data_IF_700028891943
#
_entry.id   IF_700028891943
#
_cell.length_a   1.000
_cell.length_b   1.000
_cell.length_c   1.000
_cell.angle_alpha   90.00
_cell.angle_beta   90.00
_cell.angle_gamma   90.00
#
_symmetry.space_group_name_H-M   'P 1'
#
loop_
_entity.id
_entity.type
_entity.pdbx_description
1 polymer ?
#
# COMPACT_ATOMS: atom_id res chain seq x y z
N UNK A 1 16.87 10.62 2.00
CA UNK A 1 17.52 9.62 2.62
C UNK A 1 16.48 8.12 2.81
N UNK A 2 16.37 6.83 2.55
CA UNK A 2 15.55 6.06 2.50
C UNK A 2 16.29 4.82 3.91
N UNK A 3 15.00 4.45 4.47
CA UNK A 3 15.89 3.81 5.38
C UNK A 3 14.42 2.35 4.72
N UNK A 4 15.65 0.77 5.20
CA UNK A 4 15.41 -0.21 5.15
C UNK A 4 14.63 -0.35 6.68
N UNK A 5 13.62 -0.80 7.21
CA UNK A 5 12.74 -1.54 8.02
C UNK A 5 12.82 -2.85 8.20
N UNK A 6 14.19 -3.01 9.13
CA UNK A 6 14.17 -4.35 9.71
C UNK A 6 13.70 -4.52 10.92
N UNK A 7 13.57 -6.05 11.54
CA UNK A 7 13.51 -6.19 12.95
C UNK A 7 12.12 -6.31 13.73
N UNK A 8 11.71 -7.11 14.30
CA UNK A 8 10.46 -7.12 14.75
C UNK A 8 9.68 -6.37 15.53
N UNK A 9 10.32 -5.27 16.42
CA UNK A 9 9.83 -4.29 17.02
C UNK A 9 9.47 -3.24 16.15
N UNK A 10 10.01 -2.31 15.24
CA UNK A 10 9.78 -1.86 13.97
C UNK A 10 9.10 -1.91 13.40
N UNK A 11 8.88 -2.85 12.78
CA UNK A 11 7.50 -3.68 11.69
C UNK A 11 6.48 -3.44 12.70
N UNK A 12 6.32 -3.95 13.98
CA UNK A 12 5.42 -4.09 14.92
C UNK A 12 4.96 -2.68 15.14
N UNK A 13 5.67 -1.73 15.71
CA UNK A 13 5.47 -0.18 15.21
C UNK A 13 4.77 0.20 14.13
N UNK A 14 5.53 -0.22 13.02
CA UNK A 14 4.51 0.24 11.91
C UNK A 14 3.67 -0.03 11.70
N UNK A 15 2.69 -1.36 11.63
CA UNK A 15 2.07 -2.06 11.78
C UNK A 15 1.09 -1.43 12.32
N UNK A 16 1.47 -1.01 13.63
CA UNK A 16 0.26 -0.16 14.80
C UNK A 16 -0.04 1.09 14.20
N UNK A 17 0.75 1.84 14.12
CA UNK A 17 0.94 3.28 13.09
C UNK A 17 -0.40 3.25 11.84
N UNK A 18 -0.05 2.12 11.21
CA UNK A 18 -0.95 2.22 9.35
C UNK A 18 -2.02 1.77 10.25
N UNK A 19 -2.55 0.59 11.27
CA UNK A 19 -3.75 0.84 11.80
C UNK A 19 -4.55 1.91 12.52
N UNK A 20 -3.63 2.75 12.49
CA UNK A 20 -4.66 4.04 13.20
C UNK A 20 -4.92 4.63 11.83
N UNK A 21 -4.53 4.41 10.87
CA UNK A 21 -5.00 5.47 9.67
C UNK A 21 -6.16 4.61 8.66
N UNK A 22 -6.31 3.51 8.91
CA UNK A 22 -7.50 2.64 8.40
C UNK A 22 -8.72 3.65 7.86
N UNK A 23 -9.08 2.96 6.44
CA UNK A 23 -8.58 2.42 4.97
C UNK A 23 -7.61 2.62 4.78
N UNK A 24 -6.87 3.76 4.80
CA UNK A 24 -6.00 3.87 3.44
C UNK A 24 -4.82 3.31 3.75
N UNK A 25 -4.44 3.39 4.64
CA UNK A 25 -3.06 1.87 4.32
C UNK A 25 -3.04 0.48 4.48
N UNK A 26 -4.89 0.19 4.31
CA UNK A 26 -4.80 -1.49 4.32
C UNK A 26 -3.54 -2.37 3.40
N UNK A 27 -3.45 -1.89 2.20
CA UNK A 27 -3.12 -2.66 1.66
C UNK A 27 -1.54 -3.00 2.19
N UNK A 28 -0.85 -1.79 2.61
CA UNK A 28 0.15 -1.88 3.24
C UNK A 28 0.66 -2.75 4.35
N UNK A 29 -0.68 -2.41 5.50
CA UNK A 29 -0.95 -2.83 6.67
C UNK A 29 -0.91 -4.44 6.93
N UNK A 30 -2.24 -4.83 6.02
CA UNK A 30 -2.14 -6.49 5.49
C UNK A 30 -0.79 -7.02 5.15
N UNK A 31 0.25 -6.30 4.54
CA UNK A 31 1.11 -6.63 4.54
C UNK A 31 2.70 -6.84 5.30
N UNK A 32 2.64 -5.55 6.07
CA UNK A 32 3.54 -5.88 7.28
C UNK A 32 3.27 -6.78 8.44
N UNK A 33 1.50 -7.00 8.48
CA UNK A 33 1.00 -8.12 9.26
C UNK A 33 1.92 -9.59 9.21
N UNK A 34 1.70 -9.74 7.43
CA UNK A 34 2.14 -11.48 7.10
C UNK A 34 3.92 -10.96 6.97
N UNK A 35 4.11 -9.89 6.90
CA UNK A 35 6.07 -10.12 7.37
C UNK A 35 5.76 -10.50 9.15
N UNK A 36 5.58 -9.86 9.70
CA UNK A 36 5.44 -9.64 10.94
C UNK A 36 4.99 -11.53 11.46
N UNK A 37 4.74 -12.13 10.41
CA UNK A 37 4.42 -13.35 10.93
C UNK A 37 5.53 -14.41 10.03
N UNK A 38 6.66 -13.94 9.49
CA UNK A 38 7.92 -14.46 8.98
C UNK A 38 8.32 -14.51 7.85
N UNK A 39 7.72 -13.28 7.57
CA UNK A 39 7.45 -12.75 5.78
C UNK A 39 7.79 -13.92 4.83
N UNK A 40 6.49 -15.14 4.30
CA UNK A 40 6.61 -15.75 3.46
C UNK A 40 7.11 -15.49 1.93
N UNK A 41 6.59 -14.31 1.64
CA UNK A 41 6.96 -13.63 0.63
C UNK A 41 8.41 -12.97 -0.02
N UNK A 42 9.37 -13.05 0.80
CA UNK A 42 10.42 -12.51 0.88
C UNK A 42 10.47 -10.87 0.46
N UNK A 43 9.74 -10.53 1.25
CA UNK A 43 9.30 -8.81 1.52
C UNK A 43 10.05 -7.29 2.18
N UNK A 44 10.71 -6.82 1.49
CA UNK A 44 11.43 -5.58 2.14
C UNK A 44 10.29 -4.24 2.55
N UNK A 45 10.44 -3.65 3.66
CA UNK A 45 9.59 -2.59 3.80
C UNK A 45 10.90 -1.45 3.87
N UNK A 46 10.75 -0.61 3.32
CA UNK A 46 11.06 0.99 2.75
C UNK A 46 10.12 1.82 3.19
N UNK A 47 11.29 2.85 4.23
CA UNK A 47 10.63 4.08 4.24
C UNK A 47 11.84 5.76 4.40
N UNK A 48 10.68 6.66 3.71
CA UNK A 48 11.56 7.84 3.39
C UNK A 48 12.18 8.72 4.89
N UNK A 49 11.31 8.37 6.14
CA UNK A 49 11.69 8.70 7.32
C UNK A 49 11.41 7.65 8.49
N UNK A 50 11.80 7.58 9.50
CA UNK A 50 11.54 6.95 10.83
C UNK A 50 12.08 7.72 11.85
N UNK A 51 11.33 7.61 13.66
CA UNK A 51 9.72 6.59 13.42
C UNK A 51 8.68 7.31 12.55
N UNK A 52 8.37 8.97 12.53
CA UNK A 52 7.78 9.18 11.68
C UNK A 52 8.18 9.41 10.19
N UNK A 53 7.12 8.20 9.77
CA UNK A 53 7.34 8.12 8.11
C UNK A 53 6.18 9.22 7.22
N UNK A 54 6.82 9.72 5.85
CA UNK A 54 5.21 10.09 5.32
C UNK A 54 5.09 8.64 4.14
N UNK A 55 5.74 8.11 3.76
CA UNK A 55 5.85 7.12 2.96
C UNK A 55 6.07 5.70 3.16
N UNK A 56 5.34 4.97 2.79
CA UNK A 56 6.09 3.04 2.83
C UNK A 56 5.85 2.80 1.91
N UNK A 57 6.93 1.78 1.38
CA UNK A 57 6.59 0.84 0.24
C UNK A 57 7.23 -0.79 0.80
N UNK A 58 6.14 -1.26 0.28
CA UNK A 58 6.71 -3.01 0.66
C UNK A 58 6.91 -3.05 -0.16
N UNK A 59 7.92 -3.86 -1.29
CA UNK A 59 8.10 -4.72 -2.36
C UNK A 59 9.04 -5.64 -2.00
N UNK A 60 9.87 -6.65 -3.36
CA UNK A 60 10.59 -7.86 -3.25
C UNK A 60 11.70 -7.33 -3.12
N UNK A 61 12.29 -8.13 -1.58
CA UNK A 61 14.09 -7.56 -1.28
C UNK A 61 14.83 -8.05 -2.39
N UNK A 62 15.07 -9.02 -3.35
CA UNK A 62 15.52 -9.15 -4.59
C UNK A 62 14.90 -9.01 -5.67
N UNK A 63 15.45 -8.59 -6.80
CA UNK A 63 14.85 -8.09 -7.99
C UNK A 63 14.35 -9.73 -8.63
N UNK A 64 13.18 -10.19 -8.37
CA UNK A 64 12.71 -11.16 -9.14
C UNK A 64 13.35 -11.49 -10.36
N UNK A 65 13.83 -12.45 -10.78
CA UNK A 65 14.48 -12.47 -11.90
C UNK A 65 14.40 -12.33 -13.00
N UNK A 66 12.85 -12.27 -13.51
CA UNK A 66 12.13 -12.14 -14.22
C UNK A 66 11.44 -10.63 -14.22
N UNK A 67 12.24 -9.93 -15.30
CA UNK A 67 11.98 -8.42 -15.22
C UNK A 67 10.62 -8.31 -15.85
N UNK A 68 10.13 -9.22 -16.44
CA UNK A 68 8.69 -9.35 -17.61
C UNK A 68 7.40 -9.91 -16.69
N UNK A 69 7.44 -10.49 -15.28
CA UNK A 69 6.63 -10.75 -13.96
C UNK A 69 6.10 -9.28 -13.48
N UNK A 70 4.97 -9.28 -13.98
CA UNK A 70 4.60 -8.28 -13.02
C UNK A 70 4.10 -8.17 -11.68
N UNK A 71 3.54 -9.59 -11.85
CA UNK A 71 2.99 -10.61 -10.62
C UNK A 71 3.87 -10.46 -9.03
N UNK A 72 5.47 -11.03 -9.85
CA UNK A 72 6.21 -11.21 -8.53
C UNK A 72 6.94 -9.65 -8.59
N UNK A 73 6.56 -8.75 -9.09
CA UNK A 73 7.11 -7.12 -9.13
C UNK A 73 6.11 -6.45 -8.65
N UNK A 74 5.24 -6.77 -7.53
CA UNK A 74 4.63 -5.83 -7.01
C UNK A 74 5.10 -5.18 -5.81
N UNK A 75 4.43 -3.48 -6.13
CA UNK A 75 4.83 -2.93 -5.06
C UNK A 75 3.80 -1.90 -3.95
N UNK A 76 3.51 -2.28 -3.01
CA UNK A 76 2.64 -1.83 -2.45
C UNK A 76 2.76 -0.63 -1.39
N UNK A 77 2.14 0.32 -1.81
CA UNK A 77 2.49 2.00 -1.48
C UNK A 77 1.14 2.39 -0.23
N UNK A 78 1.89 3.04 0.60
CA UNK A 78 1.05 4.47 1.55
C UNK A 78 1.97 5.22 1.62
N UNK A 79 1.40 6.79 1.79
CA UNK A 79 1.67 8.16 1.90
C UNK A 79 0.67 9.03 2.36
N UNK A 80 1.23 9.42 3.50
CA UNK A 80 0.77 10.50 4.27
C UNK A 80 0.76 11.80 3.62
N UNK A 81 1.69 12.22 2.28
CA UNK A 81 1.64 13.50 1.59
C UNK A 81 2.19 12.93 0.13
N UNK A 82 1.36 13.08 -0.76
CA UNK A 82 1.73 13.08 -1.91
C UNK A 82 3.40 13.63 -2.81
N UNK A 83 3.41 14.74 -2.39
CA UNK A 83 5.02 15.47 -2.67
C UNK A 83 5.62 14.95 -2.11
N UNK A 84 5.68 14.51 -0.62
CA UNK A 84 6.94 13.79 -0.30
C UNK A 84 7.34 12.28 -1.19
N UNK A 85 6.05 11.93 -0.99
CA UNK A 85 5.86 10.17 -1.57
C UNK A 85 6.04 10.18 -3.19
N UNK A 86 6.56 11.44 -3.83
CA UNK A 86 7.21 11.66 -5.63
C UNK A 86 8.64 11.27 -5.34
N UNK A 87 9.05 12.48 -4.52
CA UNK A 87 10.32 12.52 -4.11
C UNK A 87 10.86 11.18 -3.97
N UNK A 88 10.30 11.01 -3.28
CA UNK A 88 10.75 9.61 -2.30
C UNK A 88 10.76 8.22 -3.54
N UNK A 89 9.52 8.25 -3.89
CA UNK A 89 9.58 7.06 -5.33
C UNK A 89 10.14 7.28 -6.47
N UNK A 90 10.76 8.81 -6.44
CA UNK A 90 11.78 8.79 -7.58
C UNK A 90 13.33 8.71 -7.06
N UNK A 91 13.35 8.12 -6.00
CA UNK A 91 14.92 7.34 -6.14
C UNK A 91 14.96 6.58 -6.79
N UNK A 92 16.06 5.62 -7.24
CA UNK A 92 16.33 4.40 -8.13
C UNK A 92 16.01 3.63 -7.40
N UNK A 93 16.45 3.47 -6.31
CA UNK A 93 16.31 1.91 -5.36
C UNK A 93 15.16 1.87 -4.61
N UNK A 94 13.72 2.26 -5.01
CA UNK A 94 12.86 2.56 -4.56
C UNK A 94 11.62 2.01 -5.35
N UNK A 95 11.70 2.14 -6.68
CA UNK A 95 11.04 1.31 -7.70
C UNK A 95 11.63 1.25 -8.74
N UNK A 96 11.93 0.35 -9.50
CA UNK A 96 13.04 -0.24 -10.37
C UNK A 96 12.00 -0.24 -11.71
N UNK A 97 12.13 1.37 -12.74
CA UNK A 97 11.03 1.57 -13.27
C UNK A 97 11.80 1.04 -14.35
N UNK A 98 12.26 0.23 -14.74
CA UNK A 98 12.91 -0.61 -15.84
C UNK A 98 12.32 -2.01 -15.98
N UNK A 99 11.32 -2.68 -15.28
CA UNK A 99 10.79 -3.71 -15.16
C UNK A 99 9.39 -3.91 -15.19
N UNK A 100 8.43 -4.42 -15.51
CA UNK A 100 7.22 -4.93 -16.02
C UNK A 100 6.61 -4.73 -14.06
N UNK A 101 6.09 -3.85 -13.52
CA UNK A 101 5.64 -4.37 -12.47
C UNK A 101 4.24 -3.56 -12.04
N UNK A 102 3.35 -4.14 -10.95
CA UNK A 102 2.35 -3.53 -9.88
C UNK A 102 2.76 -2.69 -9.10
N UNK A 103 1.78 -1.74 -9.05
CA UNK A 103 1.86 -0.81 -7.96
C UNK A 103 -0.11 -1.14 -7.23
N UNK A 104 0.01 -0.94 -6.08
CA UNK A 104 -0.93 -1.44 -5.63
C UNK A 104 -1.27 -0.26 -3.99
N UNK A 105 -2.05 0.34 -3.97
CA UNK A 105 -2.87 1.23 -3.23
C UNK A 105 -4.06 1.66 -2.88
N UNK A 106 -4.46 2.24 -1.82
CA UNK A 106 -6.18 2.40 -1.75
C UNK A 106 -6.32 4.16 -1.82
N UNK A 107 -5.21 4.67 -1.91
CA UNK A 107 -4.93 5.99 -1.91
C UNK A 107 -5.36 6.48 -3.62
N UNK A 108 -6.18 6.98 -4.37
CA UNK A 108 -6.68 8.07 -5.21
C UNK A 108 -5.42 8.94 -5.57
N UNK A 109 -5.11 9.69 -4.56
CA UNK A 109 -4.53 11.14 -4.15
C UNK A 109 -2.42 10.72 -5.39
N UNK A 110 -2.20 9.11 -4.99
CA UNK A 110 -1.05 9.00 -5.50
C UNK A 110 -1.18 8.86 -7.11
N UNK A 111 -2.30 9.04 -7.80
CA UNK A 111 -2.60 8.59 -9.22
C UNK A 111 -1.63 9.19 -9.71
N UNK A 112 -1.90 10.74 -9.78
CA UNK A 112 -0.89 11.50 -10.22
C UNK A 112 0.44 11.35 -10.25
N UNK A 113 0.96 10.79 -8.90
CA UNK A 113 2.33 10.82 -8.31
C UNK A 113 2.87 9.51 -9.72
N UNK A 114 1.98 8.29 -9.40
CA UNK A 114 3.03 7.80 -10.19
C UNK A 114 2.71 7.61 -11.83
N UNK A 115 1.72 8.26 -12.44
CA UNK A 115 1.15 8.93 -13.36
C UNK A 115 2.75 10.01 -13.92
N UNK A 116 3.17 10.73 -12.88
CA UNK A 116 4.16 11.59 -13.63
C UNK A 116 5.92 10.61 -13.25
N UNK A 117 5.64 10.26 -12.33
CA UNK A 117 7.59 8.95 -12.23
C UNK A 117 7.31 8.21 -13.25
N UNK A 118 6.04 7.26 -13.57
CA UNK A 118 6.08 6.82 -15.14
C UNK A 118 6.67 7.67 -16.32
N UNK A 119 5.97 8.44 -16.32
CA UNK A 119 6.30 9.68 -17.66
C UNK A 119 7.62 9.98 -17.93
N UNK A 120 8.15 10.09 -16.36
CA UNK A 120 9.70 10.72 -16.17
C UNK A 120 10.61 9.29 -16.79
N UNK A 121 9.97 8.04 -16.17
CA UNK A 121 10.95 6.91 -15.94
C UNK A 121 10.38 6.32 -17.98
N UNK A 122 9.93 6.79 -19.17
CA UNK A 122 9.74 6.38 -19.82
C UNK A 122 9.06 5.18 -20.31
N UNK A 123 8.44 5.10 -19.18
CA UNK A 123 7.31 3.94 -18.99
C UNK A 123 5.42 4.61 -19.33
N UNK A 124 4.75 3.33 -19.51
CA UNK A 124 3.40 3.49 -19.17
C UNK A 124 2.68 2.43 -18.91
N UNK A 125 1.74 3.66 -17.77
CA UNK A 125 0.51 3.02 -16.87
C UNK A 125 -0.41 2.58 -16.78
N UNK A 126 -1.10 1.36 -16.74
CA UNK A 126 -2.30 1.73 -17.02
C UNK A 126 -3.36 1.66 -15.99
N UNK A 127 -4.07 2.42 -15.15
CA UNK A 127 -4.93 2.54 -14.01
C UNK A 127 -5.91 1.81 -14.23
N UNK A 128 -5.95 1.06 -12.86
CA UNK A 128 -6.90 -0.04 -12.70
C UNK A 128 -7.52 -0.08 -11.71
N UNK A 129 -8.89 0.11 -11.46
CA UNK A 129 -9.92 0.55 -10.20
C UNK A 129 -10.40 -0.50 -9.47
N UNK A 130 -9.90 -1.33 -8.42
CA UNK A 130 -10.70 -2.42 -7.46
C UNK A 130 -11.06 -2.38 -6.48
N UNK A 131 -12.31 -2.87 -6.39
CA UNK A 131 -13.19 -2.74 -5.08
C UNK A 131 -12.57 -3.84 -4.15
N UNK A 132 -12.76 -3.76 -2.83
CA UNK A 132 -12.41 -4.36 -1.84
C UNK A 132 -13.39 -4.51 -1.30
N UNK A 133 -13.72 -5.92 -1.11
CA UNK A 133 -15.06 -6.80 -0.23
C UNK A 133 -14.38 -6.94 1.52
N UNK A 134 -14.71 -6.93 1.99
CA UNK A 134 -14.13 -7.18 3.93
C UNK A 134 -15.69 -6.96 4.44
N UNK A 135 -15.36 -8.76 5.01
CA UNK A 135 -16.42 -9.71 5.90
C UNK A 135 -16.67 -8.53 7.52
N UNK A 136 -18.11 -8.06 6.97
CA UNK A 136 -18.53 -7.39 7.94
C UNK A 136 -17.72 -7.18 9.66
N UNK A 137 -17.64 -8.47 10.16
CA UNK A 137 -16.97 -8.88 11.42
C UNK A 137 -15.50 -8.05 11.26
N UNK A 138 -14.67 -8.52 10.27
CA UNK A 138 -13.62 -8.07 10.11
C UNK A 138 -13.65 -6.50 9.94
N UNK A 139 -14.36 -6.00 9.38
CA UNK A 139 -14.49 -4.51 9.46
C UNK A 139 -14.80 -3.91 10.46
N UNK A 140 -15.11 -4.79 11.49
CA UNK A 140 -15.61 -4.19 13.15
C UNK A 140 -14.47 -4.02 13.49
N UNK A 141 -13.75 -4.94 13.80
CA UNK A 141 -12.82 -5.36 14.68
C UNK A 141 -11.11 -4.55 14.15
N UNK A 142 -11.13 -4.00 13.07
CA UNK A 142 -10.07 -3.61 12.20
C UNK A 142 -10.52 -2.14 11.92
N UNK A 143 -12.07 -1.68 11.41
CA UNK A 143 -11.82 -0.57 11.04
C UNK A 143 -13.43 -0.04 11.41
N UNK A 144 -13.89 -0.03 12.88
CA UNK A 144 -14.82 0.52 13.64
C UNK A 144 -15.83 1.50 12.88
N UNK A 145 -15.21 2.46 12.10
CA UNK A 145 -15.23 3.98 11.88
C UNK A 145 -16.20 3.87 10.62
N UNK A 146 -15.93 2.80 10.13
CA UNK A 146 -16.43 2.76 8.30
C UNK A 146 -17.99 2.09 8.81
N UNK A 147 -17.88 1.82 9.69
CA UNK A 147 -19.75 0.44 9.65
C UNK A 147 -20.56 2.06 10.45
N UNK A 148 -19.80 2.80 10.86
CA UNK A 148 -20.75 3.77 11.56
C UNK A 148 -21.12 5.27 10.30
N UNK A 149 -19.93 4.68 9.39
CA UNK A 149 -19.98 5.69 8.59
C UNK A 149 -21.30 5.55 7.08
N UNK A 150 -21.92 3.62 7.67
CA UNK A 150 -23.32 3.61 6.65
C UNK A 150 -23.96 3.26 8.17
N UNK A 151 -24.67 4.69 8.00
CA UNK A 151 -25.91 4.26 8.15
C UNK A 151 -26.85 3.45 6.93
N UNK A 152 -26.55 2.52 6.87
CA UNK A 152 -27.33 1.41 5.61
C UNK A 152 -28.96 1.83 5.63
N UNK A 153 -29.18 2.77 4.39
CA UNK A 153 -30.86 2.96 4.81
C UNK A 153 -31.47 1.23 4.99
N UNK A 154 -32.48 1.61 6.21
CA UNK A 154 -32.79 0.73 6.93
C UNK A 154 -33.50 -0.59 5.60
N UNK A 155 -33.05 -1.93 6.53
CA UNK A 155 -33.24 -2.71 5.45
C UNK A 155 -34.84 -3.07 5.54
N UNK A 156 -35.67 -2.48 6.02
CA UNK A 156 -37.30 -2.34 5.90
C UNK A 156 -37.75 -1.63 4.28
N UNK A 157 -36.74 -0.77 3.99
CA UNK A 157 -37.00 -0.17 2.48
C UNK A 157 -36.55 -1.12 1.09
N UNK A 158 -36.23 -2.54 1.41
CA UNK A 158 -35.89 -3.21 0.61
C UNK A 158 -36.95 -4.39 0.28
N UNK A 159 -38.28 -3.84 0.43
CA UNK A 159 -39.55 -4.37 -0.29
C UNK A 159 -40.16 -3.82 -1.20
N UNK A 160 -39.53 -4.62 -2.80
CA UNK A 160 -40.48 -4.60 -3.83
C UNK A 160 -40.29 -3.50 -4.55
N UNK A 161 -39.25 -2.99 -5.67
CA UNK A 161 -39.68 -2.57 -6.62
C UNK A 161 -39.31 -3.27 -8.09
#
# INVERSE_FOLDING_TARGET
KMFHLQGLQMLQMLQKSLRKGLPEPLKVYETIFYINQGNPFNLKTLVDKWPDFNTVVVCPQEQMTDDLDHYTNTYKIYSKDPMKCQEFLGLPEVINWKQHLQIQSSQSSLDKVIENLAAISLGRVKQTQCILYVIPKTAKELMPSLLNARKLPDRDKLKIM
#
